data_IF_969035713517
#
_entry.id   IF_969035713517
#
_cell.length_a   1.000
_cell.length_b   1.000
_cell.length_c   1.000
_cell.angle_alpha   90.00
_cell.angle_beta   90.00
_cell.angle_gamma   90.00
#
_symmetry.space_group_name_H-M   'P 1'
#
loop_
_entity.id
_entity.type
_entity.pdbx_description
1 polymer ?
#
# COMPACT_ATOMS: atom_id res chain seq x y z
N UNK A 1 -10.72 -16.89 7.44
CA UNK A 1 -11.33 -14.94 7.98
C UNK A 1 -10.71 -14.11 7.01
N UNK A 2 -11.26 -13.07 6.51
CA UNK A 2 -11.03 -11.89 5.44
C UNK A 2 -9.80 -11.39 6.15
N UNK A 3 -8.56 -11.39 5.77
CA UNK A 3 -7.39 -11.08 5.64
C UNK A 3 -6.86 -9.82 4.76
N UNK A 4 -8.04 -9.30 3.46
CA UNK A 4 -7.48 -8.71 2.23
C UNK A 4 -9.04 -7.96 2.08
N UNK A 5 -9.09 -6.99 1.85
CA UNK A 5 -10.43 -6.14 1.46
C UNK A 5 -9.66 -5.46 0.34
N UNK A 6 -10.30 -5.48 -0.69
CA UNK A 6 -9.63 -4.99 -1.67
C UNK A 6 -10.77 -4.55 -2.94
N UNK A 7 -11.45 -3.32 -3.18
CA UNK A 7 -12.48 -2.97 -3.77
C UNK A 7 -12.23 -1.70 -4.92
N UNK A 8 -10.67 -1.41 -4.84
CA UNK A 8 -9.89 -0.68 -5.84
C UNK A 8 -10.53 -0.27 -7.17
N UNK A 9 -10.45 0.55 -7.92
CA UNK A 9 -10.91 0.73 -9.21
C UNK A 9 -12.23 0.56 -9.83
N UNK A 10 -12.87 1.07 -8.70
CA UNK A 10 -14.31 1.33 -8.80
C UNK A 10 -15.04 2.72 -8.77
N UNK A 11 -16.12 2.82 -9.18
CA UNK A 11 -17.25 4.25 -8.85
C UNK A 11 -17.61 4.13 -7.58
N UNK A 12 -17.17 3.43 -6.36
CA UNK A 12 -18.22 3.90 -5.22
C UNK A 12 -17.99 5.25 -4.53
N UNK A 13 -19.15 5.63 -4.18
CA UNK A 13 -18.93 6.68 -3.80
C UNK A 13 -20.07 7.06 -2.83
N UNK A 14 -20.10 8.29 -1.81
CA UNK A 14 -20.36 8.55 -0.97
C UNK A 14 -19.09 8.46 0.47
N UNK A 15 -19.57 8.80 1.35
CA UNK A 15 -18.89 8.50 2.68
C UNK A 15 -18.57 7.02 3.28
N UNK A 16 -17.09 6.86 3.86
CA UNK A 16 -17.11 5.29 4.06
C UNK A 16 -17.95 4.82 5.57
N UNK A 17 -18.21 3.82 5.45
CA UNK A 17 -19.77 3.02 5.74
C UNK A 17 -19.19 3.01 7.08
N UNK A 18 -19.24 3.72 8.12
CA UNK A 18 -18.54 3.60 9.70
C UNK A 18 -19.27 2.24 10.23
N UNK A 19 -20.56 2.03 9.87
CA UNK A 19 -20.93 0.71 10.47
C UNK A 19 -20.73 -0.71 10.08
N UNK A 20 -20.06 -0.45 8.71
CA UNK A 20 -19.53 -1.84 8.48
C UNK A 20 -18.26 -2.19 8.87
N UNK A 21 -17.36 -1.15 9.09
CA UNK A 21 -15.91 -1.17 10.13
C UNK A 21 -16.25 -2.13 11.45
N UNK A 22 -17.60 -1.70 12.50
CA UNK A 22 -17.33 -2.27 13.45
C UNK A 22 -17.34 -3.64 13.52
N UNK A 23 -17.97 -4.33 12.33
CA UNK A 23 -17.92 -5.71 12.55
C UNK A 23 -16.96 -6.73 12.11
N UNK A 24 -15.22 -5.80 11.63
CA UNK A 24 -14.37 -6.45 10.95
C UNK A 24 -13.39 -6.31 12.47
N UNK A 25 -14.21 -7.34 13.40
CA UNK A 25 -13.33 -7.50 14.48
C UNK A 25 -11.80 -8.39 14.48
N UNK A 26 -11.79 -9.08 13.27
CA UNK A 26 -10.52 -9.95 13.29
C UNK A 26 -9.35 -9.08 12.77
N UNK A 27 -9.30 -7.64 12.33
CA UNK A 27 -8.84 -6.77 11.55
C UNK A 27 -8.33 -5.65 12.76
N UNK A 28 -9.37 -5.72 13.89
CA UNK A 28 -8.91 -4.90 15.20
C UNK A 28 -8.48 -5.30 16.44
N UNK A 29 -8.27 -6.86 16.50
CA UNK A 29 -7.27 -7.14 17.19
C UNK A 29 -5.89 -7.58 16.66
N UNK A 30 -5.19 -6.98 17.27
CA UNK A 30 -3.56 -7.40 17.14
C UNK A 30 -3.11 -8.66 17.78
N UNK A 31 -3.73 -10.21 16.93
CA UNK A 31 -3.01 -11.38 17.97
C UNK A 31 -1.55 -11.63 17.53
N UNK A 32 -0.62 -10.86 18.13
CA UNK A 32 0.48 -10.62 19.00
C UNK A 32 0.72 -11.53 20.18
N UNK A 33 -0.13 -12.47 19.92
CA UNK A 33 -0.05 -13.85 21.20
C UNK A 33 -0.16 -14.69 20.39
N UNK A 34 0.75 -14.69 19.43
CA UNK A 34 1.47 -15.89 18.82
C UNK A 34 3.10 -16.04 19.76
N UNK A 35 2.86 -15.67 20.95
CA UNK A 35 4.09 -16.55 21.23
C UNK A 35 4.65 -18.04 20.44
N UNK A 36 5.62 -17.99 19.96
CA UNK A 36 5.44 -19.58 19.31
C UNK A 36 4.81 -20.68 20.31
N UNK A 37 4.00 -21.10 20.38
CA UNK A 37 3.23 -21.66 21.54
C UNK A 37 4.30 -23.20 21.43
N UNK A 38 5.15 -22.56 22.49
CA UNK A 38 6.30 -23.82 22.87
C UNK A 38 4.88 -24.86 23.75
N UNK A 39 4.42 -25.57 23.33
CA UNK A 39 3.51 -26.61 24.01
C UNK A 39 4.76 -27.11 24.42
N UNK A 40 5.45 -27.08 26.06
CA UNK A 40 6.31 -27.80 26.77
C UNK A 40 5.73 -29.21 27.03
N UNK A 41 5.36 -30.15 26.09
CA UNK A 41 5.76 -31.71 25.87
C UNK A 41 6.28 -32.08 25.35
N UNK A 42 7.77 -32.60 25.16
CA UNK A 42 8.32 -33.56 25.09
C UNK A 42 8.43 -33.94 23.52
N UNK A 43 9.50 -33.20 22.98
CA UNK A 43 10.46 -33.68 21.67
C UNK A 43 9.93 -33.89 20.49
N UNK A 44 8.69 -32.84 20.24
CA UNK A 44 8.51 -32.80 18.90
C UNK A 44 8.05 -31.35 17.93
N UNK A 45 8.88 -31.19 17.22
CA UNK A 45 8.66 -29.72 16.92
C UNK A 45 7.49 -30.38 15.71
N UNK A 46 5.74 -29.31 15.71
CA UNK A 46 4.98 -29.16 14.80
C UNK A 46 5.28 -27.85 14.63
N UNK A 47 5.66 -27.51 13.58
CA UNK A 47 5.78 -26.28 12.48
C UNK A 47 4.29 -26.36 12.23
N UNK A 48 3.16 -25.52 12.26
CA UNK A 48 1.86 -25.30 11.60
C UNK A 48 2.24 -24.98 10.32
N UNK A 49 2.27 -25.91 9.22
CA UNK A 49 2.23 -25.53 7.40
C UNK A 49 1.12 -25.27 6.56
N UNK A 50 0.83 -23.95 7.32
CA UNK A 50 0.09 -23.86 5.82
C UNK A 50 0.43 -22.69 4.81
N UNK A 51 -0.22 -23.81 3.90
CA UNK A 51 0.07 -23.88 2.54
C UNK A 51 -0.73 -23.67 1.60
N UNK A 52 -0.66 -22.51 0.35
CA UNK A 52 -1.92 -22.78 -0.42
C UNK A 52 -1.73 -23.35 -1.76
N UNK A 53 -2.32 -24.04 -2.37
CA UNK A 53 -2.60 -24.76 -3.40
C UNK A 53 -3.04 -24.23 -4.57
N UNK A 54 -2.54 -23.39 -5.80
CA UNK A 54 -2.45 -22.73 -6.31
C UNK A 54 -2.67 -24.14 -7.78
N UNK A 55 -3.78 -23.98 -8.38
CA UNK A 55 -3.94 -25.10 -9.97
C UNK A 55 -4.05 -24.05 -10.86
N UNK A 56 -2.99 -24.27 -11.85
CA UNK A 56 -2.93 -23.46 -13.15
C UNK A 56 -2.48 -24.86 -14.43
N UNK A 57 -3.51 -24.29 -15.16
CA UNK A 57 -3.11 -25.69 -16.22
C UNK A 57 -3.49 -27.11 -15.90
N UNK A 58 -4.03 -27.40 -14.71
CA UNK A 58 -3.90 -28.81 -14.21
C UNK A 58 -2.72 -28.91 -13.35
N UNK A 59 -1.90 -28.29 -13.43
CA UNK A 59 -0.64 -28.12 -12.53
C UNK A 59 -1.02 -27.42 -10.80
N UNK A 60 -0.96 -28.53 -9.87
CA UNK A 60 -1.15 -27.77 -8.73
C UNK A 60 0.31 -27.27 -7.86
N UNK A 61 0.65 -25.96 -7.66
CA UNK A 61 1.68 -25.54 -7.39
C UNK A 61 1.38 -25.25 -5.81
N UNK A 62 2.07 -26.08 -4.67
CA UNK A 62 2.05 -25.68 -3.41
C UNK A 62 2.84 -24.56 -2.81
N UNK A 63 2.39 -23.24 -2.21
CA UNK A 63 3.23 -22.65 -1.81
C UNK A 63 2.69 -22.89 -0.62
N UNK A 64 4.18 -22.75 0.02
CA UNK A 64 4.78 -23.39 1.44
C UNK A 64 5.58 -22.33 2.63
N UNK A 65 5.87 -20.76 2.32
CA UNK A 65 5.83 -20.10 2.15
C UNK A 65 5.92 -18.43 2.47
N UNK A 66 4.89 -17.92 1.80
CA UNK A 66 4.12 -16.81 1.92
C UNK A 66 2.84 -16.46 2.74
N UNK A 67 2.70 -17.00 3.65
CA UNK A 67 1.51 -16.29 4.79
C UNK A 67 2.40 -16.06 6.18
N UNK A 68 2.61 -14.80 6.05
CA UNK A 68 2.44 -13.85 7.26
C UNK A 68 1.40 -13.33 6.71
N UNK A 69 0.45 -13.27 7.89
CA UNK A 69 -1.57 -13.34 7.63
C UNK A 69 -1.05 -11.11 7.27
N UNK A 70 -0.99 -10.98 6.23
CA UNK A 70 -1.00 -9.95 5.57
C UNK A 70 -2.31 -9.49 5.78
N UNK A 71 -2.48 -8.11 7.16
CA UNK A 71 -4.13 -7.35 6.77
C UNK A 71 -4.01 -6.42 5.98
N UNK A 72 -5.09 -6.52 4.73
CA UNK A 72 -4.60 -5.32 3.55
C UNK A 72 -5.64 -4.70 3.85
N UNK A 73 -6.22 -3.31 3.49
CA UNK A 73 -7.69 -2.31 2.77
C UNK A 73 -6.52 -1.81 1.87
N UNK A 74 -7.51 -1.78 0.42
CA UNK A 74 -7.43 -1.33 -0.32
C UNK A 74 -9.03 -0.87 -1.19
N UNK A 75 -9.16 0.74 -0.85
CA UNK A 75 -10.26 1.16 -1.40
C UNK A 75 -10.00 2.25 -2.61
N UNK A 76 -8.89 2.27 -3.01
CA UNK A 76 -8.07 3.66 -4.12
C UNK A 76 -9.08 3.00 -5.36
N UNK A 77 -9.06 4.61 -6.05
CA UNK A 77 -9.32 4.66 -7.59
C UNK A 77 -10.85 4.51 -7.16
N UNK A 78 -11.48 5.61 -6.20
CA UNK A 78 -13.14 5.27 -6.67
C UNK A 78 -12.99 6.92 -5.99
N UNK A 79 -14.94 7.17 -5.82
CA UNK A 79 -15.22 8.85 -5.35
C UNK A 79 -15.84 8.70 -3.80
N UNK A 80 -14.94 7.94 -2.93
CA UNK A 80 -15.59 7.88 -1.75
C UNK A 80 -15.02 9.48 -1.51
N UNK A 81 -15.67 10.11 -0.38
CA UNK A 81 -16.29 11.44 0.64
C UNK A 81 -15.89 11.34 1.46
N UNK A 82 -15.80 12.37 2.11
CA UNK A 82 -15.73 13.03 3.83
C UNK A 82 -14.91 12.56 4.60
N UNK A 83 -14.87 12.77 5.82
CA UNK A 83 -13.28 12.43 6.42
C UNK A 83 -12.93 10.70 6.47
N UNK A 84 -11.86 10.75 6.59
CA UNK A 84 -11.39 8.73 7.24
C UNK A 84 -12.42 8.69 8.75
N UNK A 85 -12.87 7.61 8.90
CA UNK A 85 -13.70 7.63 10.16
C UNK A 85 -12.87 7.04 10.99
N UNK A 86 -12.92 7.55 12.28
CA UNK A 86 -11.64 7.64 13.48
C UNK A 86 -11.95 5.33 14.18
N UNK A 87 -12.81 4.84 13.49
CA UNK A 87 -12.86 2.90 13.60
C UNK A 87 -11.86 2.29 13.01
N UNK A 88 -11.79 3.65 12.01
CA UNK A 88 -10.46 2.52 11.12
C UNK A 88 -9.16 2.59 11.89
N UNK A 89 -8.76 3.97 12.78
CA UNK A 89 -7.93 3.33 13.71
C UNK A 89 -7.26 2.11 14.44
N UNK A 90 -8.79 2.03 14.90
CA UNK A 90 -8.59 0.37 15.58
C UNK A 90 -8.32 -1.05 15.09
N UNK A 91 -7.90 -0.86 13.39
CA UNK A 91 -7.42 -1.99 13.02
C UNK A 91 -6.59 -2.42 12.98
N UNK A 92 -6.13 -2.63 14.17
CA UNK A 92 -4.42 -2.85 14.72
C UNK A 92 -3.52 -3.58 14.07
N UNK A 93 -4.46 -4.91 13.39
CA UNK A 93 -3.60 -6.15 12.57
C UNK A 93 -3.08 -5.25 11.39
N UNK A 94 -3.66 -4.26 11.16
CA UNK A 94 -2.85 -3.62 9.08
C UNK A 94 -2.03 -3.61 9.44
N UNK A 95 -1.50 -3.73 7.65
CA UNK A 95 -0.25 -3.67 7.43
C UNK A 95 -0.07 -2.56 6.24
N UNK A 96 -1.52 -2.80 5.18
CA UNK A 96 -1.72 -1.89 3.93
C UNK A 96 -2.88 -1.63 4.21
N UNK A 97 -2.68 -0.03 4.06
CA UNK A 97 -3.94 0.86 3.54
C UNK A 97 -3.78 2.03 2.96
N UNK A 98 -4.78 1.77 1.84
CA UNK A 98 -4.75 2.52 0.22
C UNK A 98 -5.58 3.13 0.34
N UNK A 99 -5.93 4.14 0.22
CA UNK A 99 -7.03 5.58 -0.13
C UNK A 99 -6.53 6.26 -1.08
N UNK A 100 -5.76 5.98 -1.89
CA UNK A 100 -5.54 6.85 -2.63
C UNK A 100 -6.41 7.13 -3.61
N UNK A 101 -6.37 8.29 -4.42
CA UNK A 101 -7.53 8.42 -5.78
C UNK A 101 -9.08 8.53 -5.23
N UNK A 102 -9.22 9.19 -4.38
CA UNK A 102 -10.45 9.39 -3.77
C UNK A 102 -11.02 10.69 -3.60
N UNK A 103 -11.91 11.60 -2.95
CA UNK A 103 -12.61 12.59 -2.62
C UNK A 103 -12.42 12.62 -1.10
N UNK A 104 -11.62 12.27 -0.13
CA UNK A 104 -11.74 12.11 1.00
C UNK A 104 -11.15 13.27 1.67
N UNK A 105 -11.60 13.83 2.28
CA UNK A 105 -11.67 15.37 3.27
C UNK A 105 -11.51 15.95 4.52
N UNK A 106 -11.33 16.31 5.19
CA UNK A 106 -11.16 16.88 6.95
C UNK A 106 -9.62 16.50 7.07
N UNK A 107 -9.33 16.32 8.19
CA UNK A 107 -7.67 15.36 8.90
C UNK A 107 -7.33 14.26 8.71
N UNK A 108 -6.39 14.05 8.59
CA UNK A 108 -5.56 12.84 8.95
C UNK A 108 -5.41 12.45 10.08
N UNK A 109 -6.37 11.66 10.95
CA UNK A 109 -6.92 11.48 12.77
C UNK A 109 -5.31 10.82 13.30
N UNK A 110 -4.89 11.38 13.96
CA UNK A 110 -3.79 11.80 14.65
C UNK A 110 -3.89 10.04 15.55
N UNK A 111 -5.46 9.94 15.89
CA UNK A 111 -4.87 7.98 15.95
C UNK A 111 -5.09 6.66 15.36
N UNK A 112 -4.35 7.47 14.42
CA UNK A 112 -3.27 6.75 13.10
C UNK A 112 -2.21 5.41 13.82
N UNK A 113 -1.74 6.46 14.77
CA UNK A 113 -0.61 6.18 15.68
C UNK A 113 -0.49 4.83 16.30
N UNK A 114 -2.19 4.20 16.35
CA UNK A 114 -2.67 3.19 16.92
C UNK A 114 -2.11 2.24 16.10
N UNK A 115 -2.03 1.94 14.50
CA UNK A 115 -2.15 1.23 13.79
C UNK A 115 -0.49 0.67 13.78
N UNK A 116 -0.02 0.10 14.64
CA UNK A 116 1.58 -0.57 15.11
C UNK A 116 1.86 -1.59 14.16
N UNK A 117 0.96 -2.06 13.54
CA UNK A 117 1.70 -3.31 12.47
C UNK A 117 1.71 -2.54 10.86
N UNK A 118 1.65 -1.08 10.90
CA UNK A 118 1.22 -0.74 9.42
C UNK A 118 2.78 -0.54 8.71
N UNK A 119 2.87 -1.47 7.50
CA UNK A 119 3.88 -1.02 6.69
C UNK A 119 3.80 -0.07 5.90
N UNK A 120 2.61 0.37 5.10
CA UNK A 120 2.63 0.80 3.52
C UNK A 120 0.79 1.54 4.44
N UNK A 121 0.88 3.23 4.18
CA UNK A 121 -0.05 4.01 4.00
C UNK A 121 -0.19 4.66 2.97
N UNK A 122 -0.87 5.13 2.44
CA UNK A 122 -1.15 6.00 0.97
C UNK A 122 -2.62 6.59 0.63
N UNK A 123 -2.43 7.82 0.84
CA UNK A 123 -3.25 8.71 1.25
C UNK A 123 -3.07 10.08 0.28
N UNK A 124 -2.62 9.55 -0.69
CA UNK A 124 -2.29 10.58 -2.08
C UNK A 124 -3.63 11.08 -2.88
N UNK A 125 -3.99 11.49 -3.72
CA UNK A 125 -4.61 12.47 -4.25
C UNK A 125 -6.18 12.46 -3.82
N UNK A 126 -6.08 12.96 -2.64
CA UNK A 126 -7.62 13.89 -2.08
C UNK A 126 -7.43 14.82 -1.58
N UNK A 127 -8.71 15.23 -1.09
CA UNK A 127 -8.79 16.62 -0.38
C UNK A 127 -8.56 16.72 1.22
N UNK A 128 -7.29 15.86 1.64
CA UNK A 128 -7.05 16.29 3.35
C UNK A 128 -6.80 17.52 3.78
N UNK A 129 -6.93 17.47 4.87
CA UNK A 129 -6.27 18.87 5.21
C UNK A 129 -5.79 18.47 6.70
N UNK A 130 -4.85 19.91 6.80
CA UNK A 130 -4.44 19.86 7.88
C UNK A 130 -3.32 19.92 8.28
N UNK A 131 -2.18 19.35 9.36
CA UNK A 131 -0.75 19.09 9.67
C UNK A 131 -0.77 17.63 9.43
N UNK A 132 0.60 17.33 9.02
CA UNK A 132 0.46 15.57 8.89
C UNK A 132 0.74 15.40 10.54
N UNK A 133 -0.19 14.66 11.11
CA UNK A 133 -0.42 14.06 12.56
C UNK A 133 0.97 13.58 13.18
N UNK A 134 2.02 14.07 14.15
CA UNK A 134 3.14 13.08 14.57
C UNK A 134 2.94 11.94 15.02
N UNK A 135 1.64 11.23 15.05
CA UNK A 135 1.96 10.06 15.73
C UNK A 135 2.32 9.12 14.47
N UNK A 136 2.00 9.91 13.25
CA UNK A 136 2.68 8.81 12.03
C UNK A 136 4.25 8.35 11.91
N UNK A 137 5.04 9.31 12.81
CA UNK A 137 6.03 9.21 13.30
C UNK A 137 6.09 7.57 14.25
N UNK A 138 5.04 7.39 15.00
CA UNK A 138 5.13 6.33 15.87
C UNK A 138 4.67 4.99 15.63
N UNK A 139 4.71 4.98 14.00
CA UNK A 139 4.54 3.50 13.40
C UNK A 139 5.86 2.98 12.95
N UNK A 140 6.53 2.08 13.75
CA UNK A 140 7.79 1.93 13.11
C UNK A 140 8.04 0.48 12.49
N UNK A 141 7.30 -0.04 11.89
CA UNK A 141 7.60 -0.64 10.88
C UNK A 141 6.65 -0.01 9.26
N UNK A 142 6.42 1.26 8.97
CA UNK A 142 6.03 2.02 7.81
C UNK A 142 7.18 2.32 6.82
N UNK A 143 6.83 1.53 6.09
CA UNK A 143 8.39 1.42 4.69
C UNK A 143 7.99 2.44 3.46
N UNK A 144 6.35 2.25 3.58
CA UNK A 144 6.12 3.24 2.46
C UNK A 144 5.05 4.53 2.99
N UNK A 145 5.44 5.50 2.86
CA UNK A 145 4.03 6.32 2.94
C UNK A 145 4.23 7.27 1.96
N UNK A 146 2.63 7.52 1.49
CA UNK A 146 2.01 8.51 0.40
C UNK A 146 1.58 9.59 0.60
N UNK A 147 1.58 10.69 0.89
CA UNK A 147 0.06 11.84 1.13
C UNK A 147 0.21 12.99 -0.12
N UNK A 148 0.65 12.55 -1.26
CA UNK A 148 1.19 13.34 -1.79
C UNK A 148 -0.32 14.32 -2.47
N UNK A 149 -0.66 15.51 -3.27
CA UNK A 149 -1.71 16.32 -4.12
C UNK A 149 -2.88 15.83 -2.69
N UNK A 150 -3.09 16.67 -2.06
CA UNK A 150 -3.88 16.77 -0.76
C UNK A 150 -3.62 18.56 -0.43
N UNK A 151 -4.23 18.74 0.29
CA UNK A 151 -4.19 20.47 1.10
C UNK A 151 -3.86 19.95 2.20
N UNK A 152 -3.09 19.31 2.55
CA UNK A 152 -2.28 19.35 4.38
C UNK A 152 -0.96 20.56 3.83
N UNK A 153 -1.02 20.89 5.05
CA UNK A 153 -0.27 22.79 5.73
C UNK A 153 0.76 22.21 7.10
N UNK A 154 1.20 23.42 7.06
CA UNK A 154 2.14 23.05 8.10
C UNK A 154 3.73 22.43 8.12
N UNK A 155 4.36 22.70 8.97
CA UNK A 155 5.80 21.60 8.86
C UNK A 155 5.94 20.24 8.86
N UNK A 156 6.56 19.41 7.77
CA UNK A 156 7.19 18.21 8.04
C UNK A 156 7.44 17.74 8.82
N UNK A 157 7.01 16.71 10.11
CA UNK A 157 7.51 16.31 11.05
C UNK A 157 9.07 15.78 10.87
N UNK A 158 9.94 16.63 11.88
CA UNK A 158 11.19 16.97 11.90
C UNK A 158 11.88 15.79 12.86
N UNK A 159 12.83 15.01 12.58
CA UNK A 159 13.52 14.11 13.69
C UNK A 159 12.78 12.87 13.84
N UNK A 160 12.30 12.41 13.08
CA UNK A 160 11.34 11.27 12.58
C UNK A 160 11.56 10.15 11.46
N UNK A 161 11.08 9.04 11.43
CA UNK A 161 11.16 8.42 10.53
C UNK A 161 10.42 8.94 9.18
N UNK A 162 9.40 9.65 9.03
CA UNK A 162 8.70 10.75 7.65
C UNK A 162 10.11 11.63 7.11
N UNK A 163 11.07 11.76 7.53
CA UNK A 163 12.68 12.26 6.96
C UNK A 163 13.07 11.15 6.08
N UNK A 164 12.86 9.92 5.92
CA UNK A 164 13.74 9.05 5.39
C UNK A 164 12.66 8.96 4.05
N UNK A 165 11.39 9.32 3.98
CA UNK A 165 10.83 9.18 2.69
C UNK A 165 10.89 10.27 1.69
N UNK A 166 10.92 9.81 0.49
CA UNK A 166 11.38 10.95 -0.72
C UNK A 166 10.72 11.91 -0.71
N UNK A 167 10.83 13.09 -1.51
CA UNK A 167 9.97 14.11 -1.54
C UNK A 167 8.77 14.17 -1.58
N UNK A 168 8.61 13.04 -3.00
CA UNK A 168 7.59 13.12 -4.05
C UNK A 168 6.42 12.42 -3.38
N UNK A 169 6.68 11.96 -1.83
CA UNK A 169 5.41 11.41 -0.85
C UNK A 169 5.02 12.38 -0.11
N UNK A 170 5.48 13.60 -0.10
CA UNK A 170 5.06 14.75 0.29
C UNK A 170 4.44 15.78 -0.77
N UNK A 171 4.78 15.90 -2.52
CA UNK A 171 4.50 17.08 -3.58
C UNK A 171 3.05 17.04 -3.51
N UNK A 172 2.75 18.56 -4.06
CA UNK A 172 1.23 18.80 -4.33
C UNK A 172 0.58 19.20 -3.41
N UNK A 173 1.00 19.69 -2.15
CA UNK A 173 0.67 19.74 -0.72
C UNK A 173 1.02 21.56 -0.92
N UNK A 174 0.17 22.38 -1.23
CA UNK A 174 0.52 23.96 -1.37
C UNK A 174 1.25 24.81 0.08
N UNK A 175 0.25 24.45 1.09
CA UNK A 175 1.17 24.84 2.53
C UNK A 175 1.53 23.90 3.23
N UNK A 176 2.76 23.04 3.02
CA UNK A 176 3.46 21.62 3.21
C UNK A 176 4.70 22.46 3.32
N UNK A 177 5.77 22.40 4.07
CA UNK A 177 7.04 22.41 4.10
C UNK A 177 8.07 22.11 4.95
N UNK A 178 9.68 22.64 4.86
CA UNK A 178 10.69 22.00 5.64
C UNK A 178 10.90 20.42 4.64
N UNK A 179 11.81 19.69 5.28
CA UNK A 179 12.73 18.79 4.51
C UNK A 179 11.30 17.25 4.60
N UNK A 180 11.63 16.73 4.29
CA UNK A 180 12.42 16.42 2.34
C UNK A 180 11.75 17.45 1.16
N UNK A 181 10.86 18.24 1.38
CA UNK A 181 10.52 19.63 0.87
C UNK A 181 12.08 20.29 0.46
N UNK A 182 12.22 20.75 -0.49
CA UNK A 182 13.07 21.72 -1.07
C UNK A 182 11.72 23.36 -0.95
N UNK A 183 12.73 23.69 0.07
CA UNK A 183 11.68 24.90 0.74
C UNK A 183 12.15 25.69 -0.56
N UNK A 184 10.74 26.64 -1.46
CA UNK A 184 10.37 27.31 -2.34
C UNK A 184 11.13 29.05 -1.57
N UNK A 185 12.32 28.78 -1.80
CA UNK A 185 13.18 30.47 -1.83
C UNK A 185 12.03 31.45 -2.29
N UNK A 186 11.55 32.38 -1.38
CA UNK A 186 10.89 33.75 -1.62
C UNK A 186 9.42 33.99 -2.40
N UNK A 187 8.88 33.68 -1.98
CA UNK A 187 7.59 34.82 -1.71
C UNK A 187 7.12 35.54 -3.11
N UNK A 188 7.01 34.94 -4.58
CA UNK A 188 6.32 35.08 -5.67
C UNK A 188 5.66 33.86 -6.38
N UNK A 189 4.53 33.89 -6.66
CA UNK A 189 3.83 32.94 -7.27
C UNK A 189 4.46 33.54 -8.87
N UNK A 190 4.55 32.19 -9.50
CA UNK A 190 5.03 31.79 -10.75
C UNK A 190 3.74 30.99 -11.06
N UNK A 191 3.22 31.76 -12.04
CA UNK A 191 2.12 30.97 -13.18
C UNK A 191 3.21 30.60 -14.33
N UNK A 192 3.27 29.07 -14.17
CA UNK A 192 3.70 28.20 -15.15
C UNK A 192 2.83 27.22 -15.22
N UNK A 193 1.96 27.52 -16.13
CA UNK A 193 1.23 25.92 -17.22
C UNK A 193 2.09 26.34 -18.08
N UNK A 194 3.03 25.32 -19.06
CA UNK A 194 2.24 24.85 -19.57
C UNK A 194 2.35 23.38 -19.18
N UNK A 195 1.72 22.63 -20.08
CA UNK A 195 1.50 21.47 -19.75
C UNK A 195 2.75 20.53 -20.20
N UNK A 196 3.57 19.47 -19.78
CA UNK A 196 3.93 18.45 -20.25
C UNK A 196 3.10 17.52 -20.77
N UNK A 197 3.17 17.02 -22.36
CA UNK A 197 2.57 16.50 -22.94
C UNK A 197 2.73 14.67 -21.85
N UNK A 198 1.73 14.80 -21.42
CA UNK A 198 1.57 12.64 -20.81
C UNK A 198 2.54 12.35 -21.02
N UNK A 199 3.85 11.90 -20.00
CA UNK A 199 4.95 11.17 -20.81
C UNK A 199 4.82 10.01 -19.25
N UNK A 200 3.93 9.31 -19.63
CA UNK A 200 3.76 8.60 -18.42
C UNK A 200 5.22 7.83 -17.61
N UNK A 201 5.01 8.38 -16.66
CA UNK A 201 5.65 7.94 -15.31
C UNK A 201 4.72 7.41 -14.33
N UNK A 202 4.08 6.15 -14.27
CA UNK A 202 3.94 5.01 -13.15
C UNK A 202 4.79 5.11 -12.00
N UNK A 203 4.52 4.89 -10.89
CA UNK A 203 4.46 4.26 -9.79
C UNK A 203 5.01 3.05 -10.08
N UNK A 204 6.45 2.39 -10.24
CA UNK A 204 7.06 1.66 -10.79
C UNK A 204 5.86 0.43 -9.81
N UNK A 205 5.43 -0.19 -10.92
CA UNK A 205 5.24 -1.78 -10.49
C UNK A 205 7.00 -2.23 -10.63
N UNK A 206 7.79 -2.44 -9.31
CA UNK A 206 8.37 -3.73 -9.53
C UNK A 206 7.69 -4.97 -9.86
N UNK A 207 7.16 -5.06 -10.90
CA UNK A 207 7.30 -6.51 -11.68
C UNK A 207 8.83 -6.78 -11.73
N UNK A 208 8.84 -7.48 -10.84
CA UNK A 208 10.23 -8.62 -10.30
C UNK A 208 9.88 -9.29 -11.43
N UNK A 209 10.66 -9.24 -12.86
CA UNK A 209 10.88 -10.28 -13.77
C UNK A 209 11.36 -11.29 -12.99
N UNK A 210 10.76 -12.59 -13.26
CA UNK A 210 11.20 -13.62 -12.67
C UNK A 210 11.63 -14.15 -14.31
N UNK A 211 13.26 -14.03 -14.50
CA UNK A 211 13.76 -14.75 -15.34
C UNK A 211 14.16 -15.87 -14.57
N UNK A 212 12.96 -17.09 -14.87
CA UNK A 212 13.14 -18.40 -15.03
C UNK A 212 14.51 -19.25 -16.21
N UNK A 213 15.65 -19.03 -16.19
CA UNK A 213 16.87 -19.50 -16.72
C UNK A 213 16.30 -20.91 -17.30
N UNK A 214 15.69 -21.65 -17.75
CA UNK A 214 15.74 -23.06 -18.11
C UNK A 214 16.98 -23.65 -18.79
N UNK A 215 18.26 -23.55 -18.38
CA UNK A 215 19.13 -24.10 -19.42
C UNK A 215 19.13 -25.24 -19.73
N UNK A 216 19.10 -26.12 -20.31
CA UNK A 216 19.51 -27.46 -21.17
C UNK A 216 20.52 -27.25 -21.60
N UNK A 217 21.56 -28.15 -21.68
CA UNK A 217 22.84 -28.30 -22.17
C UNK A 217 23.04 -29.47 -23.22
N UNK A 218 23.53 -29.11 -24.34
CA UNK A 218 23.62 -30.01 -25.43
C UNK A 218 24.32 -29.26 -26.43
N UNK A 219 25.95 -29.71 -26.62
CA UNK A 219 26.55 -29.30 -27.61
C UNK A 219 27.01 -27.60 -27.03
N UNK A 220 28.28 -28.01 -28.12
CA UNK A 220 29.12 -26.20 -28.36
C UNK A 220 28.02 -25.27 -29.09
N UNK A 221 27.33 -24.79 -28.30
CA UNK A 221 26.77 -23.35 -28.53
C UNK A 221 25.34 -22.82 -27.79
N UNK A 222 25.13 -21.54 -27.17
CA UNK A 222 24.60 -20.79 -26.27
C UNK A 222 23.35 -20.30 -27.34
N UNK A 223 22.28 -20.71 -27.58
CA UNK A 223 21.10 -19.86 -28.24
C UNK A 223 20.48 -19.33 -27.19
N UNK A 224 20.57 -17.88 -27.03
CA UNK A 224 20.05 -17.36 -25.71
C UNK A 224 18.51 -16.22 -26.78
N UNK A 225 17.36 -16.47 -26.98
CA UNK A 225 16.35 -15.88 -27.26
C UNK A 225 15.47 -15.13 -26.11
N UNK A 226 15.25 -13.98 -25.64
CA UNK A 226 14.37 -13.70 -24.92
C UNK A 226 12.99 -13.50 -25.43
N UNK A 227 12.08 -14.77 -25.17
CA UNK A 227 10.71 -14.80 -25.27
C UNK A 227 9.84 -13.68 -24.28
N UNK A 228 9.71 -12.51 -25.21
CA UNK A 228 8.96 -11.56 -24.91
C UNK A 228 7.58 -11.36 -25.06
N UNK A 229 6.52 -11.58 -23.63
CA UNK A 229 5.00 -11.62 -23.54
C UNK A 229 4.78 -10.74 -23.57
N UNK A 230 4.16 -9.52 -24.79
CA UNK A 230 2.99 -8.72 -24.65
C UNK A 230 1.78 -8.52 -24.20
N UNK A 231 1.56 -8.07 -23.48
CA UNK A 231 -0.01 -7.85 -22.75
C UNK A 231 -0.99 -7.02 -23.61
N UNK A 232 -0.80 -7.42 -24.88
CA UNK A 232 -1.86 -6.86 -26.02
C UNK A 232 -2.39 -8.52 -26.02
N UNK A 233 -2.55 -9.28 -26.29
CA UNK A 233 -2.94 -10.37 -26.20
C UNK A 233 -4.03 -11.34 -25.94
N UNK A 234 -4.77 -10.35 -24.76
CA UNK A 234 -5.87 -11.01 -23.96
C UNK A 234 -6.99 -10.12 -24.19
N UNK A 235 -7.31 -9.04 -24.83
CA UNK A 235 -8.30 -8.47 -25.75
C UNK A 235 -8.91 -9.10 -27.03
N UNK A 236 -8.38 -10.17 -27.43
CA UNK A 236 -8.80 -11.13 -28.84
C UNK A 236 -9.66 -12.44 -28.76
N UNK A 237 -9.85 -12.99 -27.74
CA UNK A 237 -11.09 -14.31 -27.24
C UNK A 237 -11.41 -14.13 -26.27
N UNK A 238 -12.67 -13.01 -26.81
CA UNK A 238 -13.51 -13.64 -25.50
C UNK A 238 -14.81 -12.72 -25.97
N UNK A 239 -14.91 -13.48 -27.63
CA UNK A 239 -16.31 -13.17 -28.29
C UNK A 239 -17.35 -14.72 -28.52
N UNK A 240 -17.69 -15.44 -27.63
CA UNK A 240 -18.77 -15.93 -27.15
C UNK A 240 -19.40 -16.47 -26.36
#
# INVERSE_FOLDING_TARGET
MIQIVDIAFNNFNGKLPEKFFTTWEKMMHDEDHVVPGFIHTGNIYYSYLDSVTISTKGQQVKLVKILRIFTAIDFSSNNFEGAIPEVLMDFKAIHILNFSNNALSGEIPSTIGKLKQLESLDLSNNSLVGEIPMQIASLSFLSCLNVSFNRLVGKIPTGTQLQSFEASSFEGNDGLYGPPLIEKLDGKRQDWHPQPSCGTLICSNDRNFLSVELGFVFGLGIIISPITFSKQWRDKHTQF
#
